data_IF_917185938738
#
_entry.id   IF_917185938738
#
_cell.length_a   1.000
_cell.length_b   1.000
_cell.length_c   1.000
_cell.angle_alpha   90.00
_cell.angle_beta   90.00
_cell.angle_gamma   90.00
#
_symmetry.space_group_name_H-M   'P 1'
#
loop_
_entity.id
_entity.type
_entity.pdbx_description
1 polymer ?
#
# COMPACT_ATOMS: atom_id res chain seq x y z
N UNK A 1 -15.38 8.65 -18.35
CA UNK A 1 -14.07 8.78 -17.69
C UNK A 1 -14.10 8.32 -16.22
N UNK A 2 -13.05 7.85 -15.81
CA UNK A 2 -12.50 7.43 -14.08
C UNK A 2 -13.69 8.13 -13.00
N UNK A 3 -13.89 7.27 -12.23
CA UNK A 3 -14.82 7.57 -11.13
C UNK A 3 -13.75 8.68 -9.43
N UNK A 4 -13.04 7.54 -9.51
CA UNK A 4 -12.10 8.16 -8.10
C UNK A 4 -10.68 7.67 -8.70
N UNK A 5 -10.00 8.74 -8.54
CA UNK A 5 -8.43 8.28 -8.90
C UNK A 5 -7.73 9.19 -8.17
N UNK A 6 -6.17 8.32 -7.74
CA UNK A 6 -5.63 8.89 -7.42
C UNK A 6 -4.19 8.76 -7.85
N UNK A 7 -3.26 9.93 -8.19
CA UNK A 7 -2.20 9.85 -9.16
C UNK A 7 -1.12 10.35 -8.16
N UNK A 8 0.11 9.59 -7.63
CA UNK A 8 1.14 9.69 -7.07
C UNK A 8 2.87 9.80 -7.44
N UNK A 9 3.01 10.89 -6.76
CA UNK A 9 4.76 10.78 -7.15
C UNK A 9 5.64 11.01 -5.57
N UNK A 10 6.58 10.46 -4.95
CA UNK A 10 7.05 10.11 -3.92
C UNK A 10 8.30 11.46 -4.21
N UNK A 11 9.20 12.00 -2.96
CA UNK A 11 9.88 12.90 -3.38
C UNK A 11 11.59 12.14 -3.43
N UNK A 12 11.34 11.20 -2.99
CA UNK A 12 12.58 10.02 -2.86
C UNK A 12 12.49 9.44 -4.18
N UNK A 13 11.57 9.89 -4.92
CA UNK A 13 11.54 9.06 -6.58
C UNK A 13 10.86 8.23 -6.93
N UNK A 14 10.16 7.46 -6.06
CA UNK A 14 9.04 6.40 -5.86
C UNK A 14 8.01 6.78 -6.83
N UNK A 15 7.28 5.83 -7.27
CA UNK A 15 5.96 5.89 -8.49
C UNK A 15 4.74 5.48 -7.94
N UNK A 16 5.28 5.11 -6.45
CA UNK A 16 4.43 5.30 -5.59
C UNK A 16 4.24 5.87 -3.98
N UNK A 17 3.19 5.47 -3.23
CA UNK A 17 3.14 6.08 -1.87
C UNK A 17 4.94 5.68 -0.76
N UNK A 18 5.30 6.92 -0.41
CA UNK A 18 6.44 6.24 0.14
C UNK A 18 6.70 5.73 1.27
N UNK A 19 7.25 4.92 2.41
CA UNK A 19 7.10 4.97 3.66
C UNK A 19 8.26 5.85 4.35
N UNK A 20 9.21 6.81 2.91
CA UNK A 20 10.64 7.38 4.08
C UNK A 20 10.55 8.55 3.54
N UNK A 21 9.65 9.20 2.40
CA UNK A 21 9.35 10.70 1.95
C UNK A 21 7.48 11.10 2.18
N UNK A 22 7.59 12.47 1.89
CA UNK A 22 6.19 13.01 1.77
C UNK A 22 6.21 12.62 -0.19
N UNK A 23 4.96 12.08 -0.09
CA UNK A 23 4.11 11.90 -1.57
C UNK A 23 3.17 12.46 -1.68
N UNK A 24 3.64 13.98 -3.29
CA UNK A 24 2.78 14.34 -3.97
C UNK A 24 1.23 13.38 -3.88
N UNK A 25 -0.04 13.86 -4.07
CA UNK A 25 -1.13 13.37 -4.83
C UNK A 25 -1.57 14.43 -5.55
N UNK A 26 -1.90 13.91 -6.70
CA UNK A 26 -3.24 14.26 -6.93
C UNK A 26 -5.08 13.75 -7.49
N UNK A 27 -5.94 14.13 -6.92
CA UNK A 27 -6.71 12.80 -6.78
C UNK A 27 -7.38 13.95 -7.77
N UNK A 28 -8.44 12.62 -8.38
CA UNK A 28 -9.91 12.93 -9.00
C UNK A 28 -11.14 12.48 -8.71
N UNK A 29 -11.76 12.89 -7.95
CA UNK A 29 -12.89 12.60 -7.14
C UNK A 29 -14.24 13.57 -7.48
N UNK A 30 -15.07 12.90 -8.37
CA UNK A 30 -16.42 13.41 -8.42
C UNK A 30 -16.32 14.40 -9.75
N UNK A 31 -15.41 14.32 -10.17
CA UNK A 31 -15.18 15.40 -11.58
C UNK A 31 -14.21 16.15 -11.21
N UNK A 32 -13.84 16.36 -10.04
CA UNK A 32 -13.01 17.78 -8.80
C UNK A 32 -11.49 17.11 -8.78
N UNK A 33 -10.54 18.08 -9.18
CA UNK A 33 -9.41 17.34 -9.43
C UNK A 33 -8.57 18.50 -7.88
N UNK A 34 -8.35 17.62 -7.22
CA UNK A 34 -7.39 18.22 -5.56
C UNK A 34 -5.84 18.07 -5.94
N UNK A 35 -4.90 18.87 -5.31
CA UNK A 35 -3.67 18.12 -5.13
C UNK A 35 -3.53 18.46 -3.23
N UNK A 36 -2.73 17.79 -2.96
CA UNK A 36 -2.29 17.56 -1.57
C UNK A 36 -0.84 16.48 -1.17
N UNK A 37 -0.07 16.58 -0.26
CA UNK A 37 0.71 16.27 0.03
C UNK A 37 0.63 14.92 1.49
N UNK A 38 0.73 14.06 1.37
CA UNK A 38 0.85 12.87 2.30
C UNK A 38 2.09 12.69 2.62
N UNK A 39 2.34 12.48 4.33
CA UNK A 39 3.21 11.95 4.99
C UNK A 39 3.05 10.58 5.67
N UNK A 40 3.75 9.42 5.74
CA UNK A 40 3.28 8.32 6.79
C UNK A 40 2.88 8.45 8.15
N UNK A 41 3.26 9.73 8.39
CA UNK A 41 2.79 10.12 10.04
C UNK A 41 1.52 10.55 10.15
N UNK A 42 1.06 11.10 8.96
CA UNK A 42 -0.63 11.61 8.67
C UNK A 42 -1.25 10.21 8.73
N UNK A 43 -0.87 8.89 9.02
CA UNK A 43 -1.48 8.06 9.61
C UNK A 43 -1.04 6.94 10.59
N UNK A 44 -0.79 7.69 11.20
CA UNK A 44 -0.21 7.08 12.70
C UNK A 44 1.39 6.10 12.24
N UNK A 45 1.86 6.02 11.25
CA UNK A 45 2.80 5.24 10.82
C UNK A 45 4.46 6.09 10.53
N UNK A 46 5.40 4.64 10.76
CA UNK A 46 6.77 6.26 10.85
C UNK A 46 7.26 6.20 9.63
N UNK A 47 7.89 6.85 9.47
CA UNK A 47 9.32 6.88 8.20
C UNK A 47 10.08 5.60 8.58
N UNK A 48 10.78 5.25 7.19
CA UNK A 48 11.71 4.40 7.10
C UNK A 48 12.30 4.58 6.32
N UNK A 49 13.86 4.22 6.21
CA UNK A 49 14.85 4.14 4.76
C UNK A 49 14.43 3.02 3.72
N UNK A 50 14.84 3.51 2.92
CA UNK A 50 13.86 2.98 1.88
C UNK A 50 15.13 1.45 1.66
N UNK A 51 16.31 1.56 1.94
CA UNK A 51 17.68 0.61 1.99
C UNK A 51 17.07 -0.62 3.13
N UNK A 52 15.94 0.10 3.95
CA UNK A 52 15.70 -1.49 4.98
C UNK A 52 14.26 -2.19 3.62
N UNK A 53 14.18 -2.13 2.53
CA UNK A 53 13.28 -2.38 1.47
C UNK A 53 13.45 -3.04 0.86
N UNK A 54 15.30 -2.85 0.78
CA UNK A 54 16.01 -3.29 -0.40
C UNK A 54 15.85 -5.10 -0.65
N UNK A 55 16.10 -5.61 -1.66
CA UNK A 55 16.67 -6.68 -1.83
C UNK A 55 17.03 -7.26 -3.22
N UNK A 56 17.94 -7.83 -3.21
CA UNK A 56 18.55 -8.30 -4.18
C UNK A 56 18.13 -9.41 -5.39
N UNK A 57 17.23 -9.94 -4.72
CA UNK A 57 16.95 -11.62 -5.55
C UNK A 57 15.60 -11.80 -5.43
N UNK A 58 15.27 -12.43 -6.23
CA UNK A 58 13.45 -12.82 -6.33
C UNK A 58 12.99 -13.46 -4.82
N UNK A 59 13.80 -14.44 -4.80
CA UNK A 59 13.76 -15.50 -3.32
C UNK A 59 13.66 -14.36 -2.15
N UNK A 60 14.41 -13.68 -2.19
CA UNK A 60 14.16 -12.09 -1.15
C UNK A 60 12.97 -11.27 -1.04
N UNK A 61 12.74 -11.17 -2.13
CA UNK A 61 11.35 -10.26 -2.45
C UNK A 61 9.86 -10.85 -2.53
N UNK A 62 10.17 -12.47 -2.54
CA UNK A 62 9.15 -13.48 -2.42
C UNK A 62 9.00 -13.40 -0.60
N UNK A 63 10.12 -14.16 0.37
CA UNK A 63 10.60 -13.94 1.17
C UNK A 63 9.83 -12.30 2.16
N UNK A 64 10.28 -11.40 1.78
CA UNK A 64 9.55 -10.09 2.05
C UNK A 64 7.94 -10.11 2.18
N UNK A 65 7.68 -10.41 1.13
CA UNK A 65 6.45 -10.29 0.77
C UNK A 65 5.59 -11.44 1.99
N UNK A 66 5.87 -12.70 2.00
CA UNK A 66 5.53 -13.43 2.92
C UNK A 66 5.51 -12.75 4.13
N UNK A 67 6.41 -12.41 4.70
CA UNK A 67 6.56 -11.69 6.13
C UNK A 67 5.47 -10.67 6.33
N UNK A 68 5.11 -9.76 5.51
CA UNK A 68 4.23 -9.04 5.19
C UNK A 68 2.65 -9.62 4.98
N UNK A 69 2.84 -10.41 4.97
CA UNK A 69 1.52 -11.53 4.52
C UNK A 69 0.89 -12.12 5.47
N UNK A 70 2.25 -12.80 6.22
CA UNK A 70 2.01 -12.72 7.50
C UNK A 70 1.91 -11.78 8.86
N UNK A 71 1.66 -10.54 8.24
CA UNK A 71 1.73 -9.23 9.68
C UNK A 71 3.05 -9.48 10.49
N UNK A 72 3.88 -9.32 10.14
CA UNK A 72 4.80 -9.60 10.43
C UNK A 72 5.36 -7.87 10.62
N UNK A 73 5.69 -7.64 11.55
CA UNK A 73 5.68 -5.64 11.57
C UNK A 73 6.88 -5.37 11.13
N UNK A 74 6.66 -3.99 10.28
CA UNK A 74 8.22 -3.35 9.99
C UNK A 74 7.92 -2.71 8.85
N UNK A 75 8.78 -1.87 8.06
CA UNK A 75 8.44 -0.98 7.19
C UNK A 75 7.88 -1.27 5.66
N UNK A 76 7.77 -2.94 5.49
CA UNK A 76 7.42 -3.55 4.33
C UNK A 76 5.97 -3.95 4.80
N UNK A 77 5.63 -3.70 5.98
CA UNK A 77 4.19 -3.73 6.17
C UNK A 77 3.50 -2.30 6.03
N UNK A 78 4.13 -1.61 6.55
CA UNK A 78 3.95 -0.29 6.55
C UNK A 78 3.83 0.87 5.20
N UNK A 79 4.48 -0.13 4.09
CA UNK A 79 4.47 0.47 2.75
C UNK A 79 3.26 -0.22 2.17
N UNK A 80 3.08 -1.61 2.26
CA UNK A 80 1.98 -2.38 1.47
C UNK A 80 1.02 -1.73 2.12
N UNK A 81 0.28 -1.58 3.95
CA UNK A 81 -0.51 -0.49 3.95
C UNK A 81 -0.74 0.57 3.56
N UNK A 82 -0.28 0.78 3.62
CA UNK A 82 -0.03 2.81 2.38
C UNK A 82 -0.73 3.05 1.03
N UNK A 83 0.08 1.67 0.50
CA UNK A 83 -0.57 1.87 -0.81
C UNK A 83 -1.44 0.73 -1.05
N UNK A 84 -2.00 -0.38 -0.33
CA UNK A 84 -3.55 -1.15 -0.35
C UNK A 84 -4.05 -0.56 0.10
N UNK A 85 -3.86 0.94 1.62
CA UNK A 85 -4.97 1.53 1.79
C UNK A 85 -5.73 2.49 0.56
N UNK A 86 -4.84 2.92 0.17
CA UNK A 86 -4.71 4.12 -1.05
C UNK A 86 -5.69 3.32 -2.51
N UNK A 87 -5.56 2.29 -2.43
CA UNK A 87 -5.90 0.78 -3.35
C UNK A 87 -7.75 1.34 -3.03
N UNK A 88 -7.67 0.45 -2.05
CA UNK A 88 -8.72 0.27 -1.18
C UNK A 88 -9.79 2.00 -1.08
N UNK A 89 -9.64 2.54 -0.63
CA UNK A 89 -9.86 3.70 -0.63
C UNK A 89 -10.53 4.46 -2.10
N UNK A 90 -9.71 4.38 -3.33
CA UNK A 90 -10.28 4.26 -4.61
C UNK A 90 -11.01 3.99 -5.40
N UNK A 91 -11.15 2.55 -4.61
CA UNK A 91 -12.06 1.28 -4.88
C UNK A 91 -13.38 1.79 -4.62
N UNK A 92 -13.81 2.38 -3.59
CA UNK A 92 -15.34 2.95 -3.09
C UNK A 92 -15.30 1.91 -2.01
N UNK A 93 -14.30 0.80 -0.93
CA UNK A 93 -14.95 0.47 -0.15
C UNK A 93 -14.25 0.91 1.07
N UNK A 94 -13.95 2.19 0.95
CA UNK A 94 -12.99 3.07 2.23
C UNK A 94 -14.09 4.17 2.03
N UNK A 95 -14.25 5.71 2.95
CA UNK A 95 -14.50 6.66 2.74
C UNK A 95 -13.32 7.77 2.65
N UNK A 96 -12.30 7.27 3.11
CA UNK A 96 -11.08 7.96 3.35
C UNK A 96 -9.77 6.67 3.22
N UNK A 97 -8.73 7.44 3.02
CA UNK A 97 -7.30 6.74 2.70
C UNK A 97 -7.14 5.60 4.06
N UNK A 98 -7.00 6.68 5.36
CA UNK A 98 -6.98 6.22 6.49
C UNK A 98 -8.10 4.77 7.22
N UNK A 99 -9.27 4.74 6.67
CA UNK A 99 -10.01 3.88 6.60
C UNK A 99 -9.77 2.33 5.76
N UNK A 100 -8.48 2.76 4.29
CA UNK A 100 -8.17 2.22 3.41
C UNK A 100 -7.16 0.88 4.22
N UNK A 101 -6.60 1.96 4.65
CA UNK A 101 -5.23 1.53 5.23
C UNK A 101 -5.68 0.62 6.45
N UNK A 102 -6.89 0.82 7.12
CA UNK A 102 -7.45 -0.05 8.59
C UNK A 102 -7.93 -1.25 8.18
N UNK A 103 -8.52 -0.93 6.95
CA UNK A 103 -9.43 -2.06 6.01
C UNK A 103 -7.94 -3.48 5.89
N UNK A 104 -7.03 -2.58 4.76
CA UNK A 104 -5.60 -3.44 4.79
C UNK A 104 -5.13 -4.30 5.96
N UNK A 105 -5.11 -3.20 7.11
CA UNK A 105 -4.29 -4.27 7.92
C UNK A 105 -5.56 -4.90 8.68
N UNK A 106 -6.65 -5.49 8.85
CA UNK A 106 -7.02 -6.22 9.35
C UNK A 106 -7.23 -7.43 8.52
N UNK A 107 -7.52 -7.36 6.82
CA UNK A 107 -6.97 -8.54 6.27
C UNK A 107 -5.65 -9.06 6.20
N UNK A 108 -4.99 -8.41 6.41
CA UNK A 108 -3.37 -8.88 6.39
C UNK A 108 -3.81 -9.68 8.03
N UNK A 109 -3.95 -8.95 8.76
CA UNK A 109 -4.03 -10.01 10.25
C UNK A 109 -5.02 -10.81 10.37
N UNK A 110 -5.48 -11.07 9.50
CA UNK A 110 -6.67 -11.88 9.75
C UNK A 110 -6.28 -13.17 8.39
N UNK A 111 -5.18 -13.61 7.98
CA UNK A 111 -4.60 -13.89 6.91
C UNK A 111 -5.41 -14.16 5.60
N UNK A 112 -6.31 -13.13 5.15
CA UNK A 112 -6.87 -13.48 4.49
C UNK A 112 -6.18 -13.26 2.75
N UNK A 113 -5.61 -12.13 3.20
CA UNK A 113 -4.65 -11.46 2.14
C UNK A 113 -3.86 -12.58 1.55
N UNK A 114 -3.01 -13.82 2.59
CA UNK A 114 -2.27 -14.67 2.47
C UNK A 114 -2.72 -15.82 1.41
N UNK A 115 -4.12 -16.13 2.38
CA UNK A 115 -4.76 -17.65 1.56
C UNK A 115 -5.27 -16.68 0.47
N UNK A 116 -5.84 -15.76 -0.33
CA UNK A 116 -5.52 -15.19 -1.65
C UNK A 116 -4.82 -15.13 -2.22
N UNK A 117 -3.25 -14.66 -2.08
CA UNK A 117 -2.16 -15.33 -3.00
C UNK A 117 -2.35 -16.66 -3.15
N UNK A 118 -2.16 -18.02 -1.83
CA UNK A 118 -1.62 -19.33 -2.42
C UNK A 118 -3.36 -19.93 -3.46
N UNK A 119 -4.50 -19.38 -3.30
CA UNK A 119 -5.65 -19.66 -4.16
C UNK A 119 -5.10 -19.15 -5.55
N UNK A 120 -4.90 -17.81 -6.05
CA UNK A 120 -4.60 -17.04 -7.08
C UNK A 120 -3.50 -18.21 -7.76
N UNK A 121 -2.52 -18.60 -7.38
CA UNK A 121 -1.41 -19.67 -7.18
C UNK A 121 -1.87 -21.06 -7.76
N UNK A 122 -2.83 -21.24 -6.89
CA UNK A 122 -3.64 -23.06 -7.19
C UNK A 122 -4.46 -22.70 -8.65
N UNK A 123 -4.99 -21.84 -8.62
CA UNK A 123 -5.92 -20.96 -10.04
C UNK A 123 -4.98 -21.38 -11.17
N UNK A 124 -4.01 -20.83 -10.78
CA UNK A 124 -3.15 -20.40 -11.90
C UNK A 124 -2.26 -21.71 -12.71
N UNK A 125 -1.88 -22.80 -11.66
CA UNK A 125 -1.38 -23.81 -12.03
C UNK A 125 -2.35 -25.02 -12.68
N UNK A 126 -3.19 -25.22 -12.67
CA UNK A 126 -4.32 -26.14 -13.22
C UNK A 126 -4.44 -25.12 -14.64
#
# INVERSE_FOLDING_TARGET
GSRHVMVVNAEDGLDEISIAAPTHVAECKAGEVTEYVIKPEDFGLQTAPLDSLRVETAEESLAMIQSVLNNQPGPALDIVLLNAGAAIYVSGLADSHQQGIEKARAVIADGSALQRMQQLAELTNN
#
